data_IF_087759344876
#
_entry.id   IF_087759344876
#
_cell.length_a   1.000
_cell.length_b   1.000
_cell.length_c   1.000
_cell.angle_alpha   90.00
_cell.angle_beta   90.00
_cell.angle_gamma   90.00
#
_symmetry.space_group_name_H-M   'P 1'
#
loop_
_entity.id
_entity.type
_entity.pdbx_description
1 polymer ?
#
# COMPACT_ATOMS: atom_id res chain seq x y z
N UNK A 1 -37.21 -62.56 -39.26
CA UNK A 1 -37.41 -61.04 -38.75
C UNK A 1 -36.83 -60.66 -37.70
N UNK A 2 -36.86 -61.26 -36.11
CA UNK A 2 -36.47 -60.90 -35.13
C UNK A 2 -34.82 -60.83 -35.48
N UNK A 3 -34.04 -61.12 -36.08
CA UNK A 3 -32.78 -60.34 -35.74
C UNK A 3 -32.53 -59.29 -36.57
N UNK A 4 -33.49 -58.71 -37.97
CA UNK A 4 -33.02 -57.64 -38.39
C UNK A 4 -33.85 -56.58 -37.72
N UNK A 5 -34.75 -56.87 -36.67
CA UNK A 5 -35.25 -55.99 -35.31
C UNK A 5 -33.77 -55.41 -34.71
N UNK A 6 -32.66 -56.95 -34.30
CA UNK A 6 -32.01 -56.32 -33.19
C UNK A 6 -30.62 -55.64 -33.94
N UNK A 7 -30.48 -56.02 -35.51
CA UNK A 7 -29.83 -55.83 -36.14
C UNK A 7 -30.00 -53.73 -36.24
N UNK A 8 -31.06 -53.22 -36.44
CA UNK A 8 -31.72 -52.11 -36.38
C UNK A 8 -31.36 -51.48 -35.11
N UNK A 9 -32.00 -52.23 -33.66
CA UNK A 9 -31.78 -51.67 -33.07
C UNK A 9 -30.23 -51.02 -32.57
N UNK A 10 -29.05 -51.93 -33.22
CA UNK A 10 -27.78 -51.68 -32.23
C UNK A 10 -27.20 -50.88 -32.90
N UNK A 11 -27.56 -50.67 -34.87
CA UNK A 11 -27.25 -49.57 -35.58
C UNK A 11 -27.64 -48.36 -34.71
N UNK A 12 -29.01 -48.39 -34.38
CA UNK A 12 -29.62 -47.02 -33.95
C UNK A 12 -28.61 -46.39 -32.86
N UNK A 13 -28.09 -47.88 -31.85
CA UNK A 13 -27.38 -46.95 -30.51
C UNK A 13 -26.42 -46.81 -30.91
N UNK A 14 -25.63 -47.43 -31.40
CA UNK A 14 -24.16 -46.57 -32.08
C UNK A 14 -24.03 -45.76 -32.79
N UNK A 15 -24.65 -45.53 -33.63
CA UNK A 15 -25.20 -43.97 -33.79
C UNK A 15 -25.22 -42.83 -32.78
N UNK A 16 -26.34 -43.47 -32.03
CA UNK A 16 -27.01 -42.28 -30.99
C UNK A 16 -25.89 -42.55 -29.55
N UNK A 17 -25.08 -43.54 -29.41
CA UNK A 17 -23.90 -43.53 -28.72
C UNK A 17 -22.50 -42.72 -29.36
N UNK A 18 -22.11 -42.89 -30.53
CA UNK A 18 -20.86 -42.00 -30.91
C UNK A 18 -21.45 -40.60 -31.20
N UNK A 19 -22.59 -39.94 -31.33
CA UNK A 19 -23.16 -38.87 -31.18
C UNK A 19 -22.87 -38.26 -30.42
N UNK A 20 -23.79 -38.85 -28.69
CA UNK A 20 -23.62 -38.38 -28.03
C UNK A 20 -21.96 -38.08 -27.11
N UNK A 21 -21.28 -39.09 -27.78
CA UNK A 21 -19.56 -39.12 -27.46
C UNK A 21 -18.94 -37.94 -28.01
N UNK A 22 -19.25 -37.40 -29.07
CA UNK A 22 -18.21 -36.54 -29.78
C UNK A 22 -18.70 -35.37 -29.48
N UNK A 23 -20.07 -35.06 -28.93
CA UNK A 23 -20.57 -33.99 -28.17
C UNK A 23 -19.69 -33.45 -27.09
N UNK A 24 -19.50 -34.58 -26.42
CA UNK A 24 -18.88 -34.45 -24.84
C UNK A 24 -17.65 -34.32 -25.19
N UNK A 25 -16.88 -34.96 -26.43
CA UNK A 25 -15.43 -34.57 -26.57
C UNK A 25 -15.01 -32.87 -26.60
N UNK A 26 -16.26 -32.35 -27.79
CA UNK A 26 -16.24 -31.25 -28.14
C UNK A 26 -15.86 -30.29 -26.94
N UNK A 27 -16.69 -30.56 -25.90
CA UNK A 27 -17.15 -29.70 -25.10
C UNK A 27 -16.30 -30.18 -23.67
N UNK A 28 -15.10 -31.29 -24.09
CA UNK A 28 -13.59 -31.48 -22.95
C UNK A 28 -13.69 -32.21 -22.07
N UNK A 29 -15.50 -32.77 -22.11
CA UNK A 29 -15.09 -33.87 -20.94
C UNK A 29 -14.78 -35.25 -21.24
N UNK A 30 -13.81 -35.81 -20.03
CA UNK A 30 -12.88 -36.90 -19.64
C UNK A 30 -14.08 -38.40 -19.90
N UNK A 31 -15.07 -38.45 -19.37
CA UNK A 31 -15.85 -39.85 -19.70
C UNK A 31 -16.66 -39.78 -20.61
N UNK A 32 -15.86 -39.91 -21.45
CA UNK A 32 -16.22 -40.06 -23.18
C UNK A 32 -17.08 -41.71 -23.34
N UNK A 33 -16.20 -42.71 -22.20
CA UNK A 33 -16.92 -44.25 -22.27
C UNK A 33 -18.65 -43.85 -22.13
N UNK A 34 -18.34 -42.92 -20.98
CA UNK A 34 -19.71 -43.19 -20.26
C UNK A 34 -21.35 -42.51 -20.78
N UNK A 35 -20.79 -41.35 -21.47
CA UNK A 35 -21.83 -40.83 -22.58
C UNK A 35 -22.01 -41.40 -23.97
N UNK A 36 -20.76 -42.30 -24.06
CA UNK A 36 -21.44 -43.04 -25.18
C UNK A 36 -22.08 -44.26 -25.07
N UNK A 37 -22.50 -44.98 -23.95
CA UNK A 37 -23.34 -45.88 -23.48
C UNK A 37 -24.46 -45.10 -22.67
N UNK A 38 -24.33 -43.97 -22.52
CA UNK A 38 -25.81 -43.29 -21.71
C UNK A 38 -26.37 -42.90 -23.79
N UNK A 39 -25.59 -42.33 -24.45
CA UNK A 39 -25.88 -42.18 -26.13
C UNK A 39 -26.54 -44.08 -26.37
N UNK A 40 -25.99 -44.69 -26.21
CA UNK A 40 -26.16 -45.91 -27.07
C UNK A 40 -27.85 -46.89 -26.18
N UNK A 41 -27.61 -46.59 -24.78
CA UNK A 41 -29.07 -46.79 -24.67
C UNK A 41 -30.45 -45.96 -24.50
N UNK A 42 -29.95 -44.88 -24.22
CA UNK A 42 -30.86 -43.93 -24.36
C UNK A 42 -30.98 -43.15 -25.81
N UNK A 43 -30.69 -43.07 -26.27
CA UNK A 43 -30.96 -42.94 -27.85
C UNK A 43 -30.55 -41.03 -27.65
N UNK A 44 -31.62 -40.90 -28.47
CA UNK A 44 -31.60 -39.01 -28.44
C UNK A 44 -31.95 -38.08 -26.94
N UNK A 45 -32.60 -38.94 -26.17
CA UNK A 45 -32.90 -38.47 -24.87
C UNK A 45 -31.13 -38.20 -23.99
N UNK A 46 -30.37 -39.39 -24.41
CA UNK A 46 -29.15 -39.85 -23.54
C UNK A 46 -28.50 -38.20 -24.65
N UNK A 47 -28.24 -38.01 -25.86
CA UNK A 47 -27.70 -36.64 -26.58
C UNK A 47 -28.32 -35.37 -25.72
N UNK A 48 -29.43 -35.54 -25.67
CA UNK A 48 -30.45 -34.20 -24.71
C UNK A 48 -29.63 -33.95 -23.78
N UNK A 49 -30.03 -34.75 -22.92
CA UNK A 49 -28.96 -35.01 -21.37
C UNK A 49 -26.97 -34.43 -21.74
N UNK A 50 -26.51 -34.80 -22.29
CA UNK A 50 -25.43 -34.77 -22.65
C UNK A 50 -25.10 -33.14 -23.37
N UNK A 51 -26.15 -33.02 -24.41
CA UNK A 51 -26.10 -31.34 -25.07
C UNK A 51 -26.69 -30.36 -23.84
N UNK A 52 -27.52 -30.77 -23.08
CA UNK A 52 -27.20 -29.49 -21.46
C UNK A 52 -26.40 -29.35 -20.89
N UNK A 53 -25.61 -30.60 -20.88
CA UNK A 53 -24.35 -30.68 -20.26
C UNK A 53 -23.36 -28.74 -20.73
N UNK A 54 -22.82 -28.02 -19.66
CA UNK A 54 -22.28 -26.75 -20.45
C UNK A 54 -20.63 -27.17 -20.88
N UNK A 55 -20.33 -26.09 -21.39
CA UNK A 55 -19.16 -26.27 -22.05
C UNK A 55 -17.73 -26.02 -21.39
N UNK A 56 -17.12 -26.71 -20.94
CA UNK A 56 -15.77 -26.89 -20.18
C UNK A 56 -15.09 -25.82 -20.42
N UNK A 57 -14.29 -25.54 -21.87
CA UNK A 57 -13.72 -25.14 -22.54
C UNK A 57 -13.99 -23.66 -22.20
N UNK A 58 -15.20 -23.37 -23.19
CA UNK A 58 -15.98 -22.01 -22.82
C UNK A 58 -15.90 -21.52 -21.76
N UNK A 59 -16.29 -22.42 -20.34
CA UNK A 59 -16.10 -21.67 -19.66
C UNK A 59 -14.91 -21.79 -18.52
N UNK A 60 -13.97 -22.30 -18.76
CA UNK A 60 -12.42 -21.93 -18.97
C UNK A 60 -12.17 -20.86 -19.50
N UNK A 61 -12.03 -20.55 -21.09
CA UNK A 61 -11.76 -19.17 -21.67
C UNK A 61 -12.77 -18.34 -20.77
N UNK A 62 -13.98 -18.43 -20.09
CA UNK A 62 -14.36 -16.98 -19.68
C UNK A 62 -13.50 -16.65 -18.42
N UNK A 63 -13.51 -17.75 -17.61
CA UNK A 63 -12.64 -17.92 -16.55
C UNK A 63 -11.25 -17.38 -17.17
N UNK A 64 -10.32 -17.30 -17.92
CA UNK A 64 -9.28 -16.53 -17.70
C UNK A 64 -9.52 -15.23 -18.51
N UNK A 65 -10.84 -14.92 -18.99
CA UNK A 65 -10.59 -13.98 -19.94
C UNK A 65 -10.62 -13.00 -17.98
N UNK A 66 -11.50 -13.44 -17.22
CA UNK A 66 -12.39 -12.72 -16.81
C UNK A 66 -10.81 -12.27 -15.52
N UNK A 67 -10.16 -13.26 -15.17
CA UNK A 67 -9.15 -13.47 -14.75
C UNK A 67 -7.92 -12.02 -15.07
N UNK A 68 -7.87 -11.82 -16.59
CA UNK A 68 -7.22 -11.40 -17.22
C UNK A 68 -7.55 -9.83 -17.20
N UNK A 69 -9.37 -9.56 -17.16
CA UNK A 69 -9.66 -8.05 -17.00
C UNK A 69 -9.40 -8.06 -15.17
N UNK A 70 -10.17 -8.50 -14.30
CA UNK A 70 -9.72 -8.56 -13.21
C UNK A 70 -8.23 -7.66 -13.26
N UNK A 71 -7.51 -8.57 -13.36
CA UNK A 71 -5.94 -8.70 -13.28
C UNK A 71 -5.26 -6.92 -13.84
N UNK A 72 -5.63 -6.86 -15.22
CA UNK A 72 -5.56 -5.92 -15.42
C UNK A 72 -6.40 -4.48 -15.26
N UNK A 73 -7.29 -4.70 -14.62
CA UNK A 73 -8.27 -3.50 -13.97
C UNK A 73 -7.09 -2.98 -12.09
N UNK A 74 -7.00 -4.28 -11.87
CA UNK A 74 -5.60 -4.08 -10.49
C UNK A 74 -4.63 -3.71 -11.26
N UNK A 75 -3.85 -4.09 -12.38
CA UNK A 75 -2.58 -3.12 -12.87
C UNK A 75 -2.68 -2.15 -13.24
N UNK A 76 -4.14 -1.37 -13.89
CA UNK A 76 -4.03 -0.14 -14.70
C UNK A 76 -4.98 1.15 -12.93
N UNK A 77 -4.76 0.62 -11.93
CA UNK A 77 -4.92 1.35 -10.55
C UNK A 77 -3.59 2.29 -10.66
N UNK A 78 -3.63 3.64 -10.78
CA UNK A 78 -2.85 4.43 -10.72
C UNK A 78 -1.93 3.82 -9.26
N UNK A 79 -0.78 3.34 -9.10
CA UNK A 79 -0.28 3.52 -7.46
C UNK A 79 -1.01 4.76 -7.16
N UNK A 80 -1.73 4.34 -5.63
CA UNK A 80 -2.54 5.54 -4.92
C UNK A 80 -1.78 6.42 -4.39
N UNK A 81 -1.90 7.77 -5.01
CA UNK A 81 -1.78 8.76 -4.55
C UNK A 81 -1.62 9.13 -3.12
N UNK A 82 -0.09 8.97 -2.57
CA UNK A 82 0.01 8.48 -0.56
C UNK A 82 -1.32 9.43 -0.32
N UNK A 83 -1.84 8.13 0.73
CA UNK A 83 -3.26 8.68 1.61
C UNK A 83 -2.84 9.84 2.73
N UNK A 84 -2.83 11.22 2.29
CA UNK A 84 -2.98 12.15 3.27
C UNK A 84 -4.06 11.77 3.52
N UNK A 85 -3.89 11.55 5.08
CA UNK A 85 -4.77 11.40 6.06
C UNK A 85 -5.38 12.38 6.21
N UNK A 86 -6.82 12.69 6.53
CA UNK A 86 -7.69 14.00 7.14
C UNK A 86 -6.96 14.31 8.30
N UNK A 87 -6.91 15.83 8.03
CA UNK A 87 -5.72 16.71 9.27
C UNK A 87 -6.30 16.18 10.36
N UNK A 88 -6.71 15.20 10.95
CA UNK A 88 -7.03 15.60 12.31
C UNK A 88 -6.29 14.16 13.13
N UNK A 89 -6.24 13.18 12.43
CA UNK A 89 -5.51 11.82 12.71
C UNK A 89 -4.21 12.21 13.22
N UNK A 90 -3.99 10.97 14.16
CA UNK A 90 -2.85 11.15 14.83
C UNK A 90 -2.03 9.96 14.40
N UNK A 91 -0.21 10.13 14.78
CA UNK A 91 0.45 8.50 14.75
C UNK A 91 1.25 8.19 16.02
N UNK A 92 0.74 7.21 16.42
CA UNK A 92 1.62 6.91 17.78
C UNK A 92 3.18 6.89 17.27
N UNK A 93 4.38 6.84 18.13
CA UNK A 93 5.75 6.39 17.67
C UNK A 93 5.60 4.60 17.40
N UNK A 94 4.57 4.24 17.45
CA UNK A 94 5.10 2.66 17.55
C UNK A 94 4.28 2.51 15.83
N UNK A 95 4.11 3.53 15.05
CA UNK A 95 3.94 3.67 13.86
C UNK A 95 2.31 3.61 13.65
N UNK A 96 1.39 3.00 14.55
CA UNK A 96 -0.41 3.25 14.76
C UNK A 96 -1.21 4.62 14.09
N UNK A 97 -1.96 4.36 13.59
CA UNK A 97 -2.99 5.93 13.22
C UNK A 97 -3.85 5.71 14.18
N UNK A 98 -4.02 6.65 15.10
CA UNK A 98 -5.47 6.95 15.81
C UNK A 98 -5.84 8.10 15.11
N UNK A 99 -7.70 7.66 15.37
CA UNK A 99 -8.34 9.19 15.26
C UNK A 99 -8.15 10.27 16.14
N UNK A 100 -8.39 11.54 15.69
CA UNK A 100 -7.95 12.91 16.37
C UNK A 100 -8.97 13.04 17.74
N UNK A 101 -10.01 12.01 18.17
CA UNK A 101 -11.02 12.08 19.03
C UNK A 101 -10.06 11.61 20.50
N UNK A 102 -8.89 10.46 19.76
CA UNK A 102 -8.58 9.29 20.48
C UNK A 102 -7.48 9.97 21.66
N UNK A 103 -7.38 9.64 22.93
CA UNK A 103 -6.71 10.58 23.80
C UNK A 103 -5.66 9.51 23.90
N UNK A 104 -5.49 8.13 23.61
CA UNK A 104 -4.25 7.41 23.37
C UNK A 104 -4.72 6.20 22.14
N UNK A 105 -2.91 5.57 22.18
CA UNK A 105 -3.38 4.51 20.88
C UNK A 105 -3.62 3.57 21.14
N UNK A 106 -4.65 3.26 19.84
CA UNK A 106 -5.56 2.09 20.04
C UNK A 106 -4.65 0.75 20.26
N UNK A 107 -3.55 0.65 19.66
CA UNK A 107 -2.25 -0.08 19.86
C UNK A 107 -1.10 -0.29 21.20
N UNK A 108 -0.50 1.00 21.34
CA UNK A 108 0.59 1.19 22.21
C UNK A 108 -0.07 1.42 23.66
N UNK A 109 -1.11 2.02 23.70
CA UNK A 109 -1.54 2.42 24.82
C UNK A 109 -1.32 3.89 25.18
N UNK A 110 0.34 4.34 24.51
CA UNK A 110 0.35 6.05 24.74
C UNK A 110 -0.58 6.93 24.94
N UNK A 111 -0.72 7.54 25.10
CA UNK A 111 -1.23 9.23 25.61
C UNK A 111 -1.08 10.07 24.19
N UNK A 112 -1.84 10.79 23.99
CA UNK A 112 -1.47 12.09 23.15
C UNK A 112 -0.03 12.94 23.47
N UNK A 113 -0.50 13.44 24.90
CA UNK A 113 0.09 14.58 25.50
C UNK A 113 1.36 14.19 25.60
N UNK A 114 2.25 13.24 25.19
CA UNK A 114 3.50 13.28 24.99
C UNK A 114 4.08 14.16 23.98
N UNK A 115 2.78 14.18 22.73
CA UNK A 115 3.40 14.67 21.70
C UNK A 115 2.78 15.86 21.20
N UNK A 116 3.59 16.84 21.09
CA UNK A 116 3.22 18.04 21.71
C UNK A 116 3.34 18.67 20.33
N UNK A 117 3.94 18.70 19.22
CA UNK A 117 3.91 19.76 18.34
C UNK A 117 3.82 19.23 16.59
N UNK A 118 3.20 19.81 16.28
CA UNK A 118 3.13 18.60 14.43
C UNK A 118 4.28 19.88 13.62
N UNK A 119 4.99 19.17 12.63
CA UNK A 119 6.24 19.57 12.03
C UNK A 119 4.76 19.99 10.15
N UNK A 120 5.38 20.94 9.40
CA UNK A 120 4.99 20.76 8.10
C UNK A 120 5.25 19.50 7.52
N UNK A 121 5.73 18.74 7.63
CA UNK A 121 5.74 17.76 6.83
C UNK A 121 5.15 16.60 7.33
N UNK A 122 4.06 16.86 8.63
CA UNK A 122 2.92 16.08 8.70
C UNK A 122 3.30 14.59 9.85
N UNK A 123 4.45 15.18 10.10
CA UNK A 123 5.21 14.85 11.64
C UNK A 123 5.06 15.05 12.90
N UNK A 124 4.12 14.60 13.84
CA UNK A 124 4.26 15.06 15.05
C UNK A 124 5.46 14.46 16.08
N UNK A 125 6.28 15.41 16.92
CA UNK A 125 7.15 15.20 17.49
C UNK A 125 6.77 15.76 19.24
N UNK A 126 7.84 15.01 19.87
CA UNK A 126 7.86 15.32 21.12
C UNK A 126 7.74 17.02 21.74
N UNK A 127 7.54 16.99 23.18
CA UNK A 127 7.49 18.40 23.62
C UNK A 127 8.78 18.90 23.78
N UNK A 128 10.11 18.52 24.04
CA UNK A 128 11.10 18.99 23.87
C UNK A 128 12.01 18.48 22.42
N UNK A 129 11.67 17.63 21.89
CA UNK A 129 12.33 17.73 20.44
C UNK A 129 12.22 19.05 19.50
N UNK A 130 13.80 19.54 19.64
CA UNK A 130 13.93 20.61 18.62
C UNK A 130 13.89 20.97 17.52
N UNK A 131 13.96 19.56 16.73
CA UNK A 131 14.21 19.29 15.24
C UNK A 131 12.78 18.36 14.84
N UNK A 132 12.35 17.98 13.57
CA UNK A 132 11.53 17.34 13.43
C UNK A 132 12.28 15.77 13.22
N UNK A 133 11.85 14.74 13.81
CA UNK A 133 12.65 13.64 13.55
C UNK A 133 12.86 13.25 11.68
N UNK A 134 12.31 13.26 11.09
CA UNK A 134 11.99 12.69 9.43
C UNK A 134 12.60 13.56 8.96
N UNK A 135 12.31 15.17 8.88
CA UNK A 135 12.32 15.95 8.25
C UNK A 135 13.35 17.39 8.44
N UNK A 136 14.17 17.08 9.87
CA UNK A 136 15.49 17.64 10.36
C UNK A 136 14.63 19.47 10.85
N UNK A 137 13.41 19.67 10.45
CA UNK A 137 13.11 21.29 10.50
C UNK A 137 13.05 21.46 12.07
N UNK A 138 12.97 23.08 12.20
CA UNK A 138 12.63 23.39 13.57
C UNK A 138 11.56 22.80 14.10
N UNK A 139 11.18 23.57 15.59
CA UNK A 139 10.17 23.62 16.05
C UNK A 139 9.96 24.94 16.14
N UNK A 140 8.52 25.43 15.83
CA UNK A 140 8.19 27.04 15.20
C UNK A 140 6.86 27.77 16.29
N UNK A 141 6.72 26.38 17.28
CA UNK A 141 5.89 26.60 17.74
C UNK A 141 6.16 27.79 19.43
N UNK A 142 5.61 28.61 19.46
CA UNK A 142 5.90 29.99 20.56
C UNK A 142 6.60 29.66 21.80
N UNK A 143 5.94 28.34 22.36
CA UNK A 143 7.00 27.50 23.81
C UNK A 143 8.05 27.26 23.24
N UNK A 144 9.22 27.07 22.16
CA UNK A 144 10.36 27.02 21.59
C UNK A 144 10.56 27.81 21.18
N UNK A 145 11.23 28.93 21.24
CA UNK A 145 11.42 30.19 20.71
C UNK A 145 13.19 29.67 21.48
N UNK A 146 14.37 29.06 20.75
CA UNK A 146 15.61 30.51 21.09
C UNK A 146 15.64 31.62 21.44
N UNK A 147 15.78 32.45 22.36
CA UNK A 147 15.64 33.27 22.83
C UNK A 147 16.92 34.56 21.34
N UNK A 148 15.72 35.10 20.82
CA UNK A 148 16.29 36.37 19.51
C UNK A 148 17.06 37.24 20.83
N UNK A 149 18.28 37.57 20.74
CA UNK A 149 18.97 38.45 21.36
C UNK A 149 18.70 39.75 21.41
N UNK A 150 18.05 40.50 22.45
CA UNK A 150 18.27 41.68 22.47
C UNK A 150 19.37 42.05 23.11
N UNK A 151 20.43 42.65 22.80
CA UNK A 151 21.34 43.08 23.19
C UNK A 151 21.42 44.28 24.70
N UNK A 152 22.09 43.59 25.70
CA UNK A 152 22.41 44.26 26.93
C UNK A 152 24.13 44.05 26.93
N UNK A 153 24.50 45.38 27.72
CA UNK A 153 25.87 45.70 27.91
C UNK A 153 26.89 44.87 28.47
N UNK A 154 26.15 44.14 29.27
CA UNK A 154 26.97 42.57 29.93
C UNK A 154 27.30 41.72 29.16
N UNK A 155 26.51 41.13 27.72
CA UNK A 155 26.60 39.98 27.32
C UNK A 155 27.83 40.59 25.96
N UNK A 156 28.04 41.88 25.64
CA UNK A 156 29.26 42.11 24.60
C UNK A 156 30.71 41.65 25.50
N UNK A 157 30.83 42.13 26.43
CA UNK A 157 32.04 42.25 27.39
C UNK A 157 32.21 40.70 27.85
N UNK A 158 31.49 39.37 27.54
CA UNK A 158 31.85 37.97 28.12
C UNK A 158 32.40 37.84 26.42
N UNK A 159 31.67 37.90 25.43
CA UNK A 159 31.78 37.58 24.47
C UNK A 159 33.40 38.39 24.06
N UNK A 160 33.86 39.95 23.95
CA UNK A 160 35.48 39.97 24.24
C UNK A 160 36.38 39.83 25.07
N UNK A 161 35.51 39.24 25.90
CA UNK A 161 36.97 38.53 26.93
C UNK A 161 37.08 36.81 26.06
N UNK A 162 36.05 36.02 25.85
CA UNK A 162 36.45 35.06 24.93
C UNK A 162 37.23 35.05 23.51
N UNK A 163 36.72 36.40 22.73
CA UNK A 163 37.39 36.39 21.67
C UNK A 163 39.24 36.99 22.27
N UNK A 164 39.64 37.64 23.51
CA UNK A 164 41.05 38.25 24.17
C UNK A 164 41.82 37.05 24.32
N UNK A 165 40.58 35.90 24.58
CA UNK A 165 41.07 34.58 25.29
C UNK A 165 42.05 33.54 24.21
N UNK A 166 41.13 33.73 22.82
CA UNK A 166 41.51 33.12 21.69
C UNK A 166 42.44 34.05 21.12
N UNK A 167 42.93 35.11 21.31
CA UNK A 167 43.93 35.89 20.81
C UNK A 167 44.72 35.78 21.57
N UNK A 168 45.38 35.15 22.90
CA UNK A 168 46.10 35.05 23.91
C UNK A 168 46.56 33.94 23.60
N UNK A 169 45.90 32.43 23.30
CA UNK A 169 46.17 31.38 22.91
C UNK A 169 46.79 31.12 20.84
N UNK A 170 46.97 32.19 20.34
CA UNK A 170 47.36 32.40 19.79
C UNK A 170 46.51 31.56 18.28
N UNK A 171 45.26 31.71 18.60
CA UNK A 171 44.14 31.13 17.08
C UNK A 171 43.80 31.77 16.21
N UNK A 172 43.43 33.30 16.81
CA UNK A 172 43.18 34.25 15.57
C UNK A 172 44.45 36.04 15.80
N UNK A 173 44.57 36.66 14.83
CA UNK A 173 45.48 37.08 14.69
C UNK A 173 44.92 38.72 14.84
N UNK A 174 45.85 39.90 15.69
CA UNK A 174 45.07 40.60 16.24
C UNK A 174 44.55 41.85 15.63
N UNK A 175 44.52 41.73 14.03
CA UNK A 175 43.62 42.23 13.55
C UNK A 175 42.02 41.33 13.36
N UNK A 176 41.93 40.23 13.35
CA UNK A 176 40.28 39.63 13.70
C UNK A 176 39.69 39.86 14.76
N UNK A 177 40.96 40.05 15.88
CA UNK A 177 40.26 40.54 17.48
C UNK A 177 39.78 41.75 17.24
N UNK A 178 40.41 43.06 16.46
CA UNK A 178 40.07 44.13 16.38
C UNK A 178 38.85 44.46 15.11
N UNK A 179 38.57 43.46 14.13
CA UNK A 179 37.81 43.29 13.07
C UNK A 179 36.02 42.90 14.22
N UNK A 180 36.41 41.81 15.04
CA UNK A 180 35.15 41.68 15.67
C UNK A 180 34.77 42.16 16.85
N UNK A 181 35.78 43.03 17.26
CA UNK A 181 35.44 43.85 18.41
C UNK A 181 34.56 45.14 17.82
N UNK A 182 35.05 45.28 16.65
CA UNK A 182 34.36 46.59 16.24
C UNK A 182 32.89 46.57 16.02
N UNK A 183 33.00 45.06 15.58
CA UNK A 183 31.30 44.68 15.03
C UNK A 183 30.58 44.73 16.05
N UNK A 184 31.44 44.21 17.40
CA UNK A 184 30.27 43.94 18.40
C UNK A 184 30.30 45.27 18.97
N UNK A 185 30.67 46.48 18.73
CA UNK A 185 30.88 47.67 19.78
C UNK A 185 30.04 48.17 18.81
N UNK A 186 29.56 48.07 17.24
CA UNK A 186 28.99 48.72 16.32
C UNK A 186 29.58 50.54 16.06
N UNK A 187 30.85 50.47 15.90
CA UNK A 187 31.55 51.76 15.65
C UNK A 187 32.35 51.11 14.72
#
# INVERSE_FOLDING_TARGET
MEAVWIIMALLWGIVWGACTRQNVIDKGYDSVGAYFLLGFFLGFIGFIIAYAKPDIKKEEQERMMREIYYNSRYQSQPQQPQYQAPTNDWRCTCGAMNKDYETSCHRCGKEISEVTWSCSCGMRNQKNAAFCEKCGKPNTTPETQPAKATLNADNVQDELKKYKEMLDDGLITEEEFAAKKKQLLGI
#
